data_IF_447678719604
#
_entry.id   IF_447678719604
#
_cell.length_a   1.000
_cell.length_b   1.000
_cell.length_c   1.000
_cell.angle_alpha   90.00
_cell.angle_beta   90.00
_cell.angle_gamma   90.00
#
_symmetry.space_group_name_H-M   'P 1'
#
loop_
_entity.id
_entity.type
_entity.pdbx_description
1 polymer ?
#
# COMPACT_ATOMS: atom_id res chain seq x y z
N UNK A 1 -42.88 57.92 32.64
CA UNK A 1 -42.84 57.62 30.98
C UNK A 1 -41.34 56.81 30.97
N UNK A 2 -41.39 55.77 30.48
CA UNK A 2 -39.69 54.92 30.70
C UNK A 2 -39.62 54.89 29.09
N UNK A 3 -38.66 55.34 28.62
CA UNK A 3 -38.02 54.55 27.93
C UNK A 3 -36.10 54.86 27.41
N UNK A 4 -35.75 54.21 28.29
CA UNK A 4 -34.03 54.52 27.94
C UNK A 4 -33.61 53.13 27.17
N UNK A 5 -33.17 52.84 26.32
CA UNK A 5 -31.69 52.73 25.40
C UNK A 5 -31.68 51.04 25.71
N UNK A 6 -32.79 49.97 25.03
CA UNK A 6 -32.68 48.98 24.32
C UNK A 6 -32.42 48.54 22.80
N UNK A 7 -31.32 49.70 21.84
CA UNK A 7 -31.35 48.70 20.59
C UNK A 7 -29.69 49.07 20.13
N UNK A 8 -28.90 48.67 21.02
CA UNK A 8 -27.65 48.49 20.67
C UNK A 8 -26.49 47.22 20.75
N UNK A 9 -27.47 46.07 21.35
CA UNK A 9 -26.91 44.76 22.33
C UNK A 9 -27.00 43.91 20.83
N UNK A 10 -27.36 43.77 19.81
CA UNK A 10 -27.54 42.94 18.67
C UNK A 10 -26.69 42.57 17.13
N UNK A 11 -25.36 43.28 17.84
CA UNK A 11 -24.58 43.29 16.79
C UNK A 11 -22.69 42.05 16.92
N UNK A 12 -22.55 41.85 18.37
CA UNK A 12 -21.69 41.24 18.62
C UNK A 12 -22.13 40.04 18.72
N UNK A 13 -23.22 39.23 18.68
CA UNK A 13 -23.52 37.62 18.65
C UNK A 13 -23.16 37.15 17.37
N UNK A 14 -22.97 37.85 16.11
CA UNK A 14 -22.65 37.43 15.11
C UNK A 14 -21.28 36.97 14.44
N UNK A 15 -20.12 37.61 15.32
CA UNK A 15 -18.46 37.27 15.09
C UNK A 15 -18.21 35.99 15.38
N UNK A 16 -18.96 35.24 16.42
CA UNK A 16 -18.51 33.84 17.06
C UNK A 16 -18.57 32.70 16.36
N UNK A 17 -18.89 32.73 14.87
CA UNK A 17 -19.31 31.23 14.45
C UNK A 17 -18.66 31.53 13.21
N UNK A 18 -17.34 32.33 12.98
CA UNK A 18 -16.60 32.29 11.60
C UNK A 18 -14.98 31.67 12.16
N UNK A 19 -14.99 30.21 12.86
CA UNK A 19 -13.73 29.68 13.40
C UNK A 19 -14.32 28.28 13.51
N UNK A 20 -14.68 27.75 12.79
CA UNK A 20 -14.42 26.04 12.70
C UNK A 20 -13.76 25.67 11.61
N UNK A 21 -12.13 26.19 12.26
CA UNK A 21 -11.13 25.59 10.82
C UNK A 21 -10.99 23.87 11.08
N UNK A 22 -11.67 23.75 9.78
CA UNK A 22 -11.08 21.93 9.58
C UNK A 22 -9.68 22.04 9.27
N UNK A 23 -8.52 21.90 10.57
CA UNK A 23 -7.50 21.22 10.24
C UNK A 23 -7.69 20.00 9.52
N UNK A 24 -6.65 20.56 8.00
CA UNK A 24 -6.70 19.35 7.26
C UNK A 24 -5.88 18.18 7.89
N UNK A 25 -5.82 17.07 8.28
CA UNK A 25 -6.07 15.69 8.71
C UNK A 25 -5.20 15.15 7.49
N UNK A 26 -3.62 14.78 7.50
CA UNK A 26 -3.59 14.13 5.87
C UNK A 26 -3.67 12.75 6.63
N UNK A 27 -3.88 11.53 5.96
CA UNK A 27 -3.95 10.41 6.21
C UNK A 27 -3.46 9.44 6.25
N UNK A 28 -3.02 8.67 6.52
CA UNK A 28 -1.78 7.53 6.46
C UNK A 28 -2.15 6.92 4.73
N UNK A 29 -0.61 6.57 4.44
CA UNK A 29 -0.99 5.32 3.71
C UNK A 29 -1.20 3.87 4.04
N UNK A 30 -1.57 3.02 3.21
CA UNK A 30 -1.98 1.93 3.35
C UNK A 30 -0.43 1.11 3.19
N UNK A 31 -0.60 0.06 4.11
CA UNK A 31 0.45 -1.01 4.10
C UNK A 31 0.51 -1.83 2.85
N UNK A 32 1.22 -2.09 1.87
CA UNK A 32 1.32 -3.09 0.59
C UNK A 32 1.08 -4.34 1.36
N UNK A 33 -0.04 -5.02 1.97
CA UNK A 33 0.17 -6.17 1.98
C UNK A 33 -0.46 -7.13 0.69
N UNK A 34 -0.22 -7.84 0.63
CA UNK A 34 -0.21 -9.65 -0.02
C UNK A 34 -0.48 -10.07 0.77
N UNK A 35 -1.43 -10.73 -0.09
CA UNK A 35 -2.29 -12.89 0.21
C UNK A 35 -1.05 -13.03 0.08
N UNK A 36 -1.00 -14.03 0.95
CA UNK A 36 -0.48 -15.12 1.60
C UNK A 36 -0.37 -15.94 0.66
N UNK A 37 -1.11 -16.44 -0.35
CA UNK A 37 -1.20 -17.47 -0.81
C UNK A 37 -0.37 -16.64 -2.01
N UNK A 38 -0.51 -15.58 -2.47
CA UNK A 38 0.23 -14.70 -4.06
C UNK A 38 1.70 -15.24 -3.14
N UNK A 39 1.97 -14.90 -2.09
CA UNK A 39 3.70 -15.16 -1.43
C UNK A 39 4.09 -16.76 -1.49
N UNK A 40 3.09 -17.29 -1.10
CA UNK A 40 3.18 -18.81 -1.21
C UNK A 40 2.88 -19.65 -2.37
N UNK A 41 2.87 -18.80 -3.96
CA UNK A 41 2.71 -19.23 -5.01
C UNK A 41 3.52 -19.92 -5.36
N UNK A 42 3.90 -20.99 -5.62
CA UNK A 42 4.79 -22.78 -5.96
C UNK A 42 5.03 -22.61 -7.57
N UNK A 43 6.06 -22.34 -7.96
CA UNK A 43 6.45 -22.34 -9.44
C UNK A 43 5.73 -23.66 -9.83
N UNK A 44 5.89 -23.50 -10.68
CA UNK A 44 4.93 -24.91 -11.75
C UNK A 44 6.34 -25.94 -11.37
N UNK A 45 5.06 -27.43 -11.46
CA UNK A 45 6.05 -28.91 -11.36
C UNK A 45 6.64 -28.83 -12.65
N UNK A 46 7.96 -29.44 -12.27
CA UNK A 46 8.50 -30.02 -13.75
C UNK A 46 7.51 -31.19 -14.39
N UNK A 47 7.45 -30.37 -15.75
CA UNK A 47 7.36 -31.73 -16.73
C UNK A 47 7.49 -33.09 -16.72
N UNK A 48 6.07 -33.74 -17.14
CA UNK A 48 6.59 -35.16 -16.94
C UNK A 48 7.14 -36.05 -18.14
N UNK A 49 8.07 -36.74 -18.00
CA UNK A 49 9.05 -37.32 -18.56
C UNK A 49 8.73 -38.77 -19.17
N UNK A 50 8.17 -38.96 -20.22
CA UNK A 50 7.65 -40.37 -21.20
C UNK A 50 8.47 -41.17 -20.81
N UNK A 51 8.54 -42.54 -20.05
CA UNK A 51 9.51 -43.67 -20.52
C UNK A 51 10.10 -43.88 -21.23
N UNK A 52 9.46 -43.97 -22.54
CA UNK A 52 10.03 -43.96 -24.11
C UNK A 52 10.94 -42.54 -24.76
N UNK A 53 10.70 -41.57 -23.72
CA UNK A 53 11.76 -40.66 -24.14
C UNK A 53 12.76 -40.42 -24.76
N UNK A 54 13.19 -39.73 -25.89
CA UNK A 54 14.69 -39.90 -26.62
C UNK A 54 15.46 -39.25 -25.65
N UNK A 55 17.14 -39.53 -25.73
CA UNK A 55 17.69 -38.12 -24.83
C UNK A 55 17.29 -36.97 -25.25
N UNK A 56 17.37 -36.84 -26.92
CA UNK A 56 17.17 -35.14 -27.38
C UNK A 56 16.04 -34.48 -26.21
N UNK A 57 14.55 -35.31 -26.51
CA UNK A 57 13.45 -34.84 -26.19
C UNK A 57 13.78 -34.53 -24.12
N UNK A 58 14.27 -35.43 -23.39
CA UNK A 58 14.73 -35.11 -22.29
C UNK A 58 15.49 -33.86 -22.20
N UNK A 59 16.97 -33.91 -22.63
CA UNK A 59 17.24 -32.69 -22.44
C UNK A 59 16.74 -31.51 -22.92
N UNK A 60 15.51 -31.34 -23.46
CA UNK A 60 14.79 -29.94 -24.30
C UNK A 60 14.16 -30.07 -23.07
N UNK A 61 13.48 -30.85 -22.23
CA UNK A 61 12.51 -30.85 -21.35
C UNK A 61 12.84 -30.19 -20.20
N UNK A 62 14.51 -31.03 -19.53
CA UNK A 62 15.26 -30.55 -19.04
C UNK A 62 15.59 -28.87 -18.91
N UNK A 63 15.84 -28.77 -19.83
CA UNK A 63 16.54 -27.22 -20.09
C UNK A 63 15.35 -26.33 -20.15
N UNK A 64 14.50 -26.84 -20.29
CA UNK A 64 13.21 -25.48 -20.20
C UNK A 64 12.61 -25.29 -18.90
N UNK A 65 12.34 -26.83 -18.14
CA UNK A 65 12.22 -26.26 -16.80
C UNK A 65 12.88 -25.91 -15.97
N UNK A 66 13.97 -26.21 -16.22
CA UNK A 66 15.33 -25.17 -15.50
C UNK A 66 15.12 -23.64 -16.04
N UNK A 67 14.63 -23.07 -17.45
CA UNK A 67 14.35 -21.99 -17.51
C UNK A 67 13.40 -20.87 -16.55
N UNK A 68 12.27 -21.95 -16.88
CA UNK A 68 10.90 -21.60 -16.19
C UNK A 68 10.71 -22.01 -14.44
N UNK A 69 11.50 -22.45 -14.11
CA UNK A 69 12.00 -22.35 -12.36
C UNK A 69 12.55 -21.08 -12.33
N UNK A 70 13.83 -20.63 -12.98
CA UNK A 70 14.44 -19.58 -12.76
C UNK A 70 13.83 -18.52 -12.88
N UNK A 71 12.85 -18.50 -14.12
CA UNK A 71 12.08 -17.20 -14.27
C UNK A 71 10.94 -16.72 -13.66
N UNK A 72 10.66 -17.69 -12.68
CA UNK A 72 9.49 -17.89 -11.77
C UNK A 72 10.09 -17.33 -10.38
N UNK A 73 11.37 -17.97 -10.18
CA UNK A 73 12.22 -17.57 -8.68
C UNK A 73 12.40 -16.00 -8.84
N UNK A 74 12.92 -15.89 -9.93
CA UNK A 74 13.48 -14.14 -10.23
C UNK A 74 11.55 -13.49 -9.91
N UNK A 75 11.01 -13.87 -10.61
CA UNK A 75 9.68 -13.35 -10.08
C UNK A 75 9.06 -12.72 -9.14
N UNK A 76 9.23 -13.94 -8.11
CA UNK A 76 8.68 -14.05 -6.38
C UNK A 76 9.75 -13.28 -5.53
N UNK A 77 10.91 -13.03 -6.24
CA UNK A 77 12.33 -12.50 -5.47
C UNK A 77 12.19 -11.09 -5.57
N UNK A 78 11.43 -10.74 -7.20
CA UNK A 78 10.82 -9.16 -7.01
C UNK A 78 9.84 -8.59 -6.57
N UNK A 79 8.81 -9.71 -6.58
CA UNK A 79 7.44 -9.49 -5.75
C UNK A 79 7.91 -8.60 -4.00
N UNK A 80 8.45 -9.74 -4.07
CA UNK A 80 9.07 -9.84 -2.19
C UNK A 80 9.93 -8.37 -1.93
N UNK A 81 10.67 -8.55 -2.76
CA UNK A 81 11.25 -6.80 -3.02
C UNK A 81 10.48 -5.50 -3.52
N UNK A 82 9.56 -6.05 -3.97
CA UNK A 82 8.57 -5.00 -4.29
C UNK A 82 7.59 -4.52 -2.94
N UNK A 83 7.25 -5.52 -2.41
CA UNK A 83 6.51 -5.18 -0.99
C UNK A 83 7.33 -4.65 -0.21
N UNK A 84 8.63 -5.53 0.05
CA UNK A 84 9.45 -4.28 1.15
C UNK A 84 9.63 -3.27 0.97
N UNK A 85 10.30 -2.95 -0.31
CA UNK A 85 9.69 -1.53 -0.80
C UNK A 85 8.76 -0.58 -0.29
N UNK A 86 7.62 -1.31 -0.64
CA UNK A 86 6.64 -0.63 -0.66
C UNK A 86 6.16 0.27 1.20
N UNK A 87 6.13 -1.20 2.14
CA UNK A 87 6.31 -1.48 3.21
C UNK A 87 7.06 -0.14 3.91
N UNK A 88 8.79 -0.01 3.47
CA UNK A 88 9.09 0.85 3.91
C UNK A 88 9.02 1.92 3.39
N UNK A 89 8.83 2.84 2.24
CA UNK A 89 7.89 4.04 1.89
C UNK A 89 6.58 4.21 2.87
N UNK A 90 5.76 3.39 2.79
CA UNK A 90 4.63 3.37 3.68
C UNK A 90 4.22 4.14 5.08
N UNK A 91 5.77 3.75 5.82
CA UNK A 91 6.25 3.42 7.44
C UNK A 91 7.08 4.89 7.27
N UNK A 92 7.73 5.16 6.09
CA UNK A 92 8.29 6.70 6.08
C UNK A 92 7.48 7.85 5.98
N UNK A 93 6.67 7.61 5.37
CA UNK A 93 5.37 8.68 4.47
C UNK A 93 4.65 8.90 6.28
N UNK A 94 4.15 7.87 6.79
CA UNK A 94 3.16 7.96 7.50
C UNK A 94 3.92 8.59 8.85
N UNK A 95 5.04 8.45 9.45
CA UNK A 95 5.93 8.95 10.15
C UNK A 95 6.22 10.53 9.94
N UNK A 96 6.44 11.40 8.96
CA UNK A 96 6.08 12.30 7.92
C UNK A 96 4.68 12.55 8.12
N UNK A 97 3.72 12.37 8.14
CA UNK A 97 2.62 12.52 8.45
C UNK A 97 2.22 13.10 9.53
N UNK A 98 2.12 11.89 10.43
CA UNK A 98 2.60 12.35 12.10
C UNK A 98 2.93 13.38 12.57
N UNK A 99 4.26 13.86 12.52
CA UNK A 99 4.93 14.98 12.46
C UNK A 99 4.12 15.90 12.25
N UNK A 100 3.47 15.82 10.78
CA UNK A 100 2.72 17.37 10.30
C UNK A 100 1.36 17.52 11.21
N UNK A 101 0.62 16.04 11.71
CA UNK A 101 -0.39 16.14 12.08
C UNK A 101 -0.36 16.71 13.82
N UNK A 102 0.90 16.37 14.59
CA UNK A 102 1.10 17.05 15.83
C UNK A 102 1.28 18.39 15.95
N UNK A 103 1.61 18.56 14.70
CA UNK A 103 2.25 20.69 14.81
C UNK A 103 0.88 21.42 14.68
N UNK A 104 -0.02 20.90 14.25
CA UNK A 104 -1.46 21.60 14.51
C UNK A 104 -1.88 21.11 15.72
#
# INVERSE_FOLDING_TARGET
MNARHTRRVTLLASLLVSACQTIPVVPHALNCDVDAALLGSTCAAPRPIASDATYAALVDTMQADRKALQECGNTTNALIAAIRRCNQAAAAYNDRIDTLNQRH
#
